data_IF_879003099252
#
_entry.id   IF_879003099252
#
_cell.length_a   1.000
_cell.length_b   1.000
_cell.length_c   1.000
_cell.angle_alpha   90.00
_cell.angle_beta   90.00
_cell.angle_gamma   90.00
#
_symmetry.space_group_name_H-M   'P 1'
#
loop_
_entity.id
_entity.type
_entity.pdbx_description
1 polymer ?
#
# COMPACT_ATOMS: atom_id res chain seq x y z
N UNK A 1 -15.58 -15.78 -8.18
CA UNK A 1 -15.41 -14.14 -8.43
C UNK A 1 -15.33 -13.87 -10.03
N UNK A 2 -16.27 -12.63 -10.33
CA UNK A 2 -16.21 -12.85 -12.00
C UNK A 2 -15.02 -12.52 -12.63
N UNK A 3 -14.65 -13.06 -13.58
CA UNK A 3 -13.42 -12.38 -14.01
C UNK A 3 -14.31 -11.41 -15.30
N UNK A 4 -13.23 -10.17 -15.53
CA UNK A 4 -13.76 -9.48 -16.36
C UNK A 4 -13.02 -10.10 -17.73
N UNK A 5 -14.06 -9.85 -18.49
CA UNK A 5 -13.44 -9.95 -20.38
C UNK A 5 -12.80 -8.05 -20.97
N UNK A 6 -11.95 -8.41 -21.96
CA UNK A 6 -12.13 -7.74 -22.65
C UNK A 6 -13.24 -7.05 -23.60
N UNK A 7 -13.90 -6.23 -22.83
CA UNK A 7 -14.48 -5.22 -24.24
C UNK A 7 -13.89 -4.58 -25.14
N UNK A 8 -14.43 -4.61 -26.51
CA UNK A 8 -13.90 -4.56 -28.00
C UNK A 8 -13.71 -3.05 -27.65
N UNK A 9 -14.19 -2.31 -26.31
CA UNK A 9 -13.52 -0.58 -26.45
C UNK A 9 -12.57 -0.43 -25.97
N UNK A 10 -11.81 -1.39 -25.43
CA UNK A 10 -10.51 -1.45 -24.46
C UNK A 10 -9.26 -1.00 -25.62
N UNK A 11 -9.41 -1.08 -26.75
CA UNK A 11 -8.28 -1.27 -28.33
C UNK A 11 -8.81 0.02 -28.83
N UNK A 12 -8.95 1.29 -28.49
CA UNK A 12 -9.87 2.39 -29.40
C UNK A 12 -8.53 3.43 -28.80
N UNK A 13 -8.88 4.28 -29.81
CA UNK A 13 -7.83 5.44 -29.99
C UNK A 13 -8.31 6.37 -28.67
N UNK A 14 -9.98 6.25 -28.23
CA UNK A 14 -9.75 7.14 -26.51
C UNK A 14 -9.62 6.52 -25.56
N UNK A 15 -9.06 5.06 -25.17
CA UNK A 15 -8.04 4.84 -24.03
C UNK A 15 -6.86 4.71 -24.02
N UNK A 16 -6.31 4.64 -25.66
CA UNK A 16 -4.86 5.39 -25.51
C UNK A 16 -4.97 6.80 -25.27
N UNK A 17 -5.78 7.28 -25.65
CA UNK A 17 -5.67 8.93 -25.45
C UNK A 17 -5.46 9.52 -23.58
N UNK A 18 -6.55 8.62 -22.98
CA UNK A 18 -6.72 8.35 -21.44
C UNK A 18 -5.28 8.04 -21.21
N UNK A 19 -4.72 6.80 -21.69
CA UNK A 19 -3.66 6.36 -21.46
C UNK A 19 -2.20 7.65 -21.30
N UNK A 20 -2.06 7.95 -22.20
CA UNK A 20 -1.44 9.07 -22.38
C UNK A 20 -1.70 10.59 -21.95
N UNK A 21 -2.49 10.79 -21.96
CA UNK A 21 -3.33 12.10 -20.82
C UNK A 21 -2.84 11.74 -19.13
N UNK A 22 -3.06 10.29 -18.31
CA UNK A 22 -2.54 10.16 -17.57
C UNK A 22 -1.18 10.11 -17.16
N UNK A 23 -0.31 9.84 -18.30
CA UNK A 23 1.17 9.50 -18.18
C UNK A 23 1.60 11.18 -17.80
N UNK A 24 1.05 12.13 -18.89
CA UNK A 24 1.92 13.43 -19.35
C UNK A 24 1.15 14.29 -17.97
N UNK A 25 0.46 14.17 -17.90
CA UNK A 25 -0.08 14.67 -16.44
C UNK A 25 1.18 15.32 -15.74
N UNK A 26 1.07 16.88 -15.30
CA UNK A 26 2.37 17.62 -14.50
C UNK A 26 3.49 17.35 -15.30
N UNK A 27 3.84 16.37 -16.47
CA UNK A 27 5.15 16.54 -17.24
C UNK A 27 4.88 17.34 -18.49
N UNK A 28 4.42 17.90 -18.93
CA UNK A 28 4.30 18.86 -20.33
C UNK A 28 5.66 19.69 -20.31
N UNK A 29 6.60 20.15 -19.15
CA UNK A 29 7.71 20.60 -19.07
C UNK A 29 8.74 19.94 -19.37
N UNK A 30 8.87 18.94 -19.42
CA UNK A 30 9.75 18.00 -19.92
C UNK A 30 10.38 17.72 -21.29
N UNK A 31 11.58 18.02 -21.32
CA UNK A 31 11.70 17.91 -23.18
C UNK A 31 11.26 16.72 -23.66
N UNK A 32 11.32 15.55 -23.17
CA UNK A 32 10.99 14.28 -23.55
C UNK A 32 9.30 14.26 -23.97
N UNK A 33 8.63 14.78 -23.17
CA UNK A 33 7.08 15.04 -22.70
C UNK A 33 7.08 15.62 -24.18
N UNK A 34 7.83 17.06 -24.31
CA UNK A 34 7.74 17.92 -25.56
C UNK A 34 7.86 17.43 -26.99
N UNK A 35 9.24 16.45 -26.87
CA UNK A 35 9.10 15.72 -28.12
C UNK A 35 8.32 14.92 -28.86
N UNK A 36 7.74 14.27 -27.44
CA UNK A 36 7.14 13.72 -27.95
C UNK A 36 5.58 13.63 -28.79
N UNK A 37 5.33 15.25 -28.27
CA UNK A 37 3.99 16.18 -28.29
C UNK A 37 4.33 16.50 -29.63
N UNK A 38 5.58 16.76 -30.24
CA UNK A 38 5.64 16.94 -31.69
C UNK A 38 4.73 16.29 -32.83
N UNK A 39 4.86 15.08 -32.53
CA UNK A 39 4.24 14.03 -33.08
C UNK A 39 3.20 13.21 -32.44
N UNK A 40 2.17 14.06 -31.92
CA UNK A 40 0.98 13.10 -30.53
C UNK A 40 0.60 11.64 -31.32
N UNK A 41 -0.07 13.09 -32.77
CA UNK A 41 -1.35 11.60 -33.27
C UNK A 41 -0.62 10.64 -33.55
N UNK A 42 0.36 10.99 -34.33
CA UNK A 42 1.04 9.57 -35.08
C UNK A 42 1.98 8.49 -33.74
N UNK A 43 1.99 9.48 -32.81
CA UNK A 43 2.53 8.39 -31.76
C UNK A 43 1.45 7.56 -31.08
N UNK A 44 0.17 7.98 -30.89
CA UNK A 44 -0.37 7.38 -30.31
C UNK A 44 -1.12 6.29 -31.33
N UNK A 45 -1.25 6.11 -32.60
CA UNK A 45 -1.83 5.65 -33.85
C UNK A 45 -0.98 4.65 -33.55
N UNK A 46 0.80 4.56 -33.41
CA UNK A 46 1.34 3.45 -33.17
C UNK A 46 1.44 2.42 -32.17
N UNK A 47 0.54 3.59 -31.01
CA UNK A 47 0.42 2.73 -29.43
C UNK A 47 -1.14 1.74 -29.82
N UNK A 48 -1.70 2.75 -30.99
CA UNK A 48 -2.95 1.94 -30.74
C UNK A 48 -2.53 0.60 -31.98
N UNK A 49 -1.56 0.42 -32.68
CA UNK A 49 -1.77 0.16 -33.79
C UNK A 49 -1.25 -1.31 -33.14
N UNK A 50 0.09 -1.28 -32.47
CA UNK A 50 0.93 -2.30 -31.71
C UNK A 50 0.20 -3.14 -30.76
N UNK A 51 -0.95 -2.34 -30.22
CA UNK A 51 -2.22 -2.84 -29.01
C UNK A 51 -2.87 -3.94 -30.04
N UNK A 52 -3.51 -3.32 -31.28
CA UNK A 52 -4.06 -4.46 -32.01
C UNK A 52 -3.71 -5.89 -32.56
N UNK A 53 -2.52 -5.56 -32.87
CA UNK A 53 -1.92 -6.60 -33.75
C UNK A 53 -0.53 -7.35 -32.58
N UNK A 54 -0.58 -6.80 -31.40
CA UNK A 54 0.48 -7.17 -30.14
C UNK A 54 1.68 -7.38 -30.72
N UNK A 55 2.03 -6.59 -31.49
CA UNK A 55 3.44 -6.51 -32.20
C UNK A 55 4.52 -5.89 -31.41
N UNK A 56 3.91 -4.94 -30.35
CA UNK A 56 5.20 -4.38 -29.17
C UNK A 56 5.32 -5.23 -28.22
N UNK A 57 6.79 -4.91 -28.32
CA UNK A 57 7.99 -5.64 -27.17
C UNK A 57 8.57 -4.50 -26.38
N UNK A 58 8.92 -5.27 -25.35
CA UNK A 58 9.19 -4.11 -24.30
C UNK A 58 10.70 -3.75 -24.70
N UNK A 59 10.86 -2.15 -24.88
CA UNK A 59 11.98 -1.43 -24.80
C UNK A 59 13.00 -2.13 -23.69
N UNK A 60 14.21 -2.21 -23.50
CA UNK A 60 15.20 -1.99 -23.04
C UNK A 60 15.03 -0.95 -21.94
N UNK A 61 15.28 -1.36 -20.58
CA UNK A 61 15.00 -0.40 -19.11
C UNK A 61 16.62 0.22 -19.01
N UNK A 62 16.28 1.68 -19.30
CA UNK A 62 17.55 2.17 -18.83
C UNK A 62 17.68 2.58 -17.41
N UNK A 63 18.73 1.99 -16.92
CA UNK A 63 18.98 1.97 -15.12
C UNK A 63 18.53 4.08 -15.00
N UNK A 64 18.02 4.25 -13.68
CA UNK A 64 18.77 5.31 -12.77
C UNK A 64 18.55 5.03 -10.96
N UNK A 65 19.98 4.75 -11.14
CA UNK A 65 20.12 5.15 -9.19
C UNK A 65 19.53 6.67 -8.88
N UNK A 66 18.35 6.71 -7.86
CA UNK A 66 18.13 7.47 -6.70
C UNK A 66 18.74 7.06 -5.33
N UNK A 67 19.51 8.42 -4.77
CA UNK A 67 20.38 8.41 -3.67
C UNK A 67 18.98 9.20 -2.60
N UNK A 68 17.75 8.81 -2.00
CA UNK A 68 17.17 9.20 -1.03
C UNK A 68 17.55 8.58 0.27
N UNK A 69 16.34 8.21 0.78
CA UNK A 69 17.09 7.32 2.36
C UNK A 69 17.94 6.48 2.08
N UNK A 70 17.56 5.11 0.65
CA UNK A 70 18.58 4.28 0.92
C UNK A 70 18.41 4.24 -1.09
N UNK A 71 19.68 4.05 -0.96
CA UNK A 71 20.09 3.89 -3.28
C UNK A 71 18.66 3.11 -3.32
N UNK A 72 18.19 3.54 -4.62
CA UNK A 72 17.28 3.05 -5.31
C UNK A 72 17.16 2.88 -6.48
N UNK A 73 17.68 1.80 -7.51
CA UNK A 73 17.66 1.67 -9.02
C UNK A 73 16.76 1.53 -9.61
N UNK A 74 15.94 2.38 -10.31
CA UNK A 74 14.97 2.81 -11.02
C UNK A 74 15.19 2.41 -12.61
N UNK A 75 13.85 1.49 -13.10
CA UNK A 75 13.95 1.17 -14.39
C UNK A 75 13.29 2.12 -15.02
N UNK A 76 13.93 2.65 -16.25
CA UNK A 76 12.76 3.94 -17.29
C UNK A 76 13.03 3.15 -18.68
N UNK A 77 11.46 3.14 -18.77
CA UNK A 77 11.26 2.95 -19.82
C UNK A 77 11.21 4.29 -20.87
N UNK A 78 10.81 4.07 -22.30
CA UNK A 78 10.44 5.53 -22.95
C UNK A 78 9.48 5.77 -22.88
N UNK A 79 8.91 6.88 -23.20
CA UNK A 79 7.24 7.12 -23.31
C UNK A 79 7.04 6.59 -24.43
N UNK A 80 6.63 5.95 -25.32
CA UNK A 80 6.17 5.09 -25.91
C UNK A 80 5.89 3.97 -24.94
N UNK A 81 6.17 3.23 -24.46
CA UNK A 81 6.42 1.69 -23.64
C UNK A 81 5.42 2.04 -22.63
N UNK A 82 5.69 3.45 -22.22
CA UNK A 82 4.73 3.98 -20.69
C UNK A 82 3.20 4.17 -20.83
N UNK A 83 3.37 4.64 -22.30
CA UNK A 83 1.68 4.54 -22.89
C UNK A 83 0.88 3.04 -23.18
N UNK A 84 1.64 2.49 -23.72
CA UNK A 84 1.31 0.64 -23.89
C UNK A 84 1.01 0.36 -22.86
N UNK A 85 1.78 0.44 -21.77
CA UNK A 85 1.36 -0.17 -20.40
C UNK A 85 0.66 0.48 -19.53
N UNK A 86 0.60 1.76 -20.00
CA UNK A 86 -0.88 2.42 -19.09
C UNK A 86 -2.28 2.14 -20.11
N UNK A 87 -1.90 1.97 -21.60
CA UNK A 87 -3.34 1.21 -22.01
C UNK A 87 -3.97 0.14 -22.28
N UNK A 88 -3.21 -0.87 -21.91
CA UNK A 88 -3.43 -1.90 -21.69
C UNK A 88 -3.79 -2.39 -20.13
N UNK A 89 -3.27 -1.46 -19.42
CA UNK A 89 -3.78 -2.13 -17.63
C UNK A 89 -5.25 -0.64 -17.47
N UNK A 90 -5.62 -0.17 -18.59
CA UNK A 90 -6.54 1.03 -17.96
C UNK A 90 -7.70 0.30 -17.80
N UNK A 91 -8.24 -0.47 -18.40
CA UNK A 91 -9.38 -1.02 -18.44
C UNK A 91 -10.08 -1.80 -17.32
N UNK A 92 -8.96 -2.28 -16.80
CA UNK A 92 -8.81 -3.26 -15.73
C UNK A 92 -8.53 -2.55 -14.55
N UNK A 93 -8.36 -1.53 -14.02
CA UNK A 93 -7.70 -0.91 -13.54
C UNK A 93 -9.00 -0.71 -11.67
N UNK A 94 -10.18 -0.47 -12.35
CA UNK A 94 -10.86 -0.49 -11.79
C UNK A 94 -11.44 -1.81 -10.67
N UNK A 95 -11.10 -2.64 -11.77
CA UNK A 95 -11.61 -4.10 -11.17
C UNK A 95 -10.39 -4.64 -10.24
N UNK A 96 -8.71 -3.94 -10.55
CA UNK A 96 -7.69 -4.60 -9.65
C UNK A 96 -7.95 -3.66 -8.29
N UNK A 97 -8.20 -2.47 -8.07
CA UNK A 97 -8.74 -1.56 -7.28
C UNK A 97 -9.78 -2.38 -6.62
N UNK A 98 -10.88 -2.79 -6.85
CA UNK A 98 -11.94 -3.14 -5.88
C UNK A 98 -11.39 -4.76 -5.79
N UNK A 99 -10.66 -5.53 -6.06
CA UNK A 99 -9.74 -6.83 -5.90
C UNK A 99 -8.86 -6.05 -4.59
N UNK A 100 -8.28 -5.19 -4.68
CA UNK A 100 -7.11 -4.52 -3.27
C UNK A 100 -8.00 -4.55 -2.34
N UNK A 101 -7.53 -5.33 -1.22
CA UNK A 101 -8.52 -4.58 -0.05
C UNK A 101 -8.18 -3.24 0.56
N UNK A 102 -9.42 -2.92 0.90
CA UNK A 102 -9.17 -1.42 1.90
C UNK A 102 -7.86 -0.74 2.85
N UNK A 103 -7.39 -2.02 3.16
CA UNK A 103 -7.01 -1.75 4.32
C UNK A 103 -5.56 -1.66 3.63
N UNK A 104 -5.27 -1.64 2.11
CA UNK A 104 -4.09 -1.47 1.91
C UNK A 104 -4.23 -0.28 0.97
N UNK A 105 -4.45 0.64 1.37
CA UNK A 105 -4.56 1.87 0.47
C UNK A 105 -3.45 2.33 -0.86
N UNK A 106 -2.58 1.60 -1.07
CA UNK A 106 -1.30 2.37 -1.75
C UNK A 106 -1.89 2.11 -3.08
N UNK A 107 -1.33 3.05 -3.94
CA UNK A 107 -1.60 2.95 -5.88
C UNK A 107 -3.04 3.30 -5.78
N UNK A 108 -4.54 3.41 -5.30
CA UNK A 108 -5.32 3.83 -5.34
C UNK A 108 -5.61 4.81 -5.80
N UNK A 109 -6.24 5.57 -6.39
CA UNK A 109 -6.97 7.03 -6.84
C UNK A 109 -7.00 7.86 -5.92
N UNK A 110 -6.80 8.60 -5.34
CA UNK A 110 -7.14 9.27 -4.38
C UNK A 110 -7.01 9.01 -2.83
N UNK A 111 -6.41 8.05 -2.84
CA UNK A 111 -5.76 7.10 -1.51
C UNK A 111 -4.53 7.10 -1.60
N UNK A 112 -3.64 6.12 -1.07
CA UNK A 112 -2.54 6.32 -1.06
C UNK A 112 -1.80 6.36 0.75
N UNK A 113 -0.92 6.86 0.99
CA UNK A 113 -0.07 7.58 2.41
C UNK A 113 -0.82 7.96 3.39
N UNK A 114 -1.88 8.83 2.63
CA UNK A 114 -2.58 9.92 3.82
C UNK A 114 -4.04 9.30 3.64
N UNK A 115 -4.44 8.31 3.11
CA UNK A 115 -5.24 7.13 3.44
C UNK A 115 -5.74 6.36 4.14
N UNK A 116 -4.17 5.77 4.27
CA UNK A 116 -3.34 5.01 5.87
C UNK A 116 -3.21 5.70 6.82
N UNK A 117 -2.67 7.06 6.85
CA UNK A 117 -2.15 7.98 8.19
C UNK A 117 -4.09 8.27 8.48
N UNK A 118 -4.83 8.36 8.05
CA UNK A 118 -6.18 8.88 8.04
C UNK A 118 -6.78 7.54 8.93
N UNK A 119 -7.18 6.21 7.97
CA UNK A 119 -7.72 4.96 8.61
C UNK A 119 -7.19 4.33 9.98
N UNK A 120 -5.45 4.39 9.89
CA UNK A 120 -5.13 4.20 11.00
C UNK A 120 -4.78 4.76 12.23
N UNK A 121 -5.02 6.17 12.13
CA UNK A 121 -5.56 7.41 13.15
C UNK A 121 -6.84 7.03 13.50
N UNK A 122 -7.78 6.90 12.65
CA UNK A 122 -9.25 7.19 13.51
C UNK A 122 -9.52 5.43 13.89
N UNK A 123 -8.49 3.96 13.47
CA UNK A 123 -8.84 3.10 14.30
C UNK A 123 -8.42 2.96 15.80
N UNK A 124 -6.80 3.77 15.93
CA UNK A 124 -6.19 4.02 17.06
C UNK A 124 -7.38 4.81 18.32
N UNK A 125 -8.01 5.60 17.36
CA UNK A 125 -8.21 6.85 18.27
C UNK A 125 -10.18 6.09 18.78
N UNK A 126 -10.66 5.29 17.88
CA UNK A 126 -11.97 4.28 18.19
C UNK A 126 -11.50 3.41 18.96
N UNK A 127 -10.60 2.75 18.93
CA UNK A 127 -10.79 1.48 20.20
C UNK A 127 -9.63 1.30 21.30
N UNK A 128 -10.31 1.32 22.22
CA UNK A 128 -9.25 1.10 24.07
C UNK A 128 -7.92 0.73 23.44
N UNK A 129 -6.94 1.13 24.46
CA UNK A 129 -5.74 1.14 24.21
C UNK A 129 -5.01 -0.40 24.33
N UNK A 130 -6.01 -1.09 25.32
CA UNK A 130 -6.09 -2.54 25.31
C UNK A 130 -6.19 -3.33 24.73
N UNK A 131 -7.00 -2.40 23.98
CA UNK A 131 -7.57 -3.67 22.65
C UNK A 131 -6.43 -3.94 21.13
N UNK A 132 -5.64 -2.73 21.54
CA UNK A 132 -4.66 -2.36 20.33
C UNK A 132 -3.33 -2.29 21.12
N UNK A 133 -2.93 -3.03 22.43
CA UNK A 133 -2.39 -3.05 23.44
C UNK A 133 -0.56 -3.16 22.48
N UNK A 134 -0.70 -3.82 21.63
CA UNK A 134 0.91 -4.77 20.78
C UNK A 134 0.38 -4.28 19.42
N UNK A 135 1.52 -4.14 18.95
CA UNK A 135 1.66 -3.85 16.61
C UNK A 135 2.62 -5.00 16.78
N UNK A 136 2.74 -5.38 15.41
CA UNK A 136 3.54 -6.56 14.86
C UNK A 136 3.83 -5.65 13.19
N UNK A 137 4.93 -5.17 13.08
CA UNK A 137 5.26 -4.81 12.04
C UNK A 137 6.27 -5.50 11.24
N UNK A 138 6.17 -5.49 10.22
CA UNK A 138 6.90 -7.11 9.51
C UNK A 138 7.21 -6.47 7.67
N UNK A 139 8.26 -6.34 6.86
CA UNK A 139 8.41 -5.20 6.37
C UNK A 139 9.21 -6.84 5.11
N UNK A 140 9.02 -6.89 4.17
CA UNK A 140 9.04 -8.00 2.72
C UNK A 140 10.26 -7.41 2.09
N UNK A 141 11.18 -8.58 2.34
CA UNK A 141 12.64 -8.32 1.75
C UNK A 141 12.81 -8.19 0.26
N UNK A 142 13.29 -7.32 -0.33
CA UNK A 142 13.73 -6.99 -1.59
C UNK A 142 12.29 -7.49 -2.65
N UNK A 143 11.34 -6.65 -1.84
CA UNK A 143 9.55 -7.50 -1.94
C UNK A 143 9.25 -7.11 -4.35
N UNK A 144 9.90 -6.12 -4.57
CA UNK A 144 9.77 -5.92 -6.10
C UNK A 144 10.39 -6.84 -7.17
N UNK A 145 12.14 -6.49 -6.17
CA UNK A 145 13.59 -7.62 -6.98
C UNK A 145 12.82 -8.81 -7.11
N UNK A 146 12.17 -9.41 -6.40
CA UNK A 146 11.90 -10.99 -5.83
C UNK A 146 10.68 -11.59 -6.06
N UNK A 147 9.94 -10.54 -6.66
CA UNK A 147 8.43 -10.96 -7.04
C UNK A 147 8.51 -12.25 -8.40
N UNK A 148 8.15 -13.09 -8.00
CA UNK A 148 7.64 -14.44 -8.89
C UNK A 148 6.53 -14.17 -9.72
N UNK A 149 7.21 -14.26 -10.97
CA UNK A 149 6.19 -13.84 -12.27
C UNK A 149 4.98 -14.71 -12.29
N UNK A 150 5.18 -15.81 -12.28
CA UNK A 150 4.49 -17.16 -12.54
C UNK A 150 3.41 -17.12 -11.18
N UNK A 151 3.49 -16.91 -10.64
CA UNK A 151 2.75 -16.22 -9.09
C UNK A 151 1.91 -14.99 -9.75
N UNK A 152 2.60 -13.91 -9.83
CA UNK A 152 2.16 -12.46 -10.42
C UNK A 152 1.14 -12.84 -11.97
N UNK A 153 0.99 -13.47 -12.55
CA UNK A 153 0.31 -13.87 -13.64
C UNK A 153 -0.31 -14.79 -12.98
N UNK A 154 -0.58 -15.27 -12.24
CA UNK A 154 -1.52 -16.07 -11.86
C UNK A 154 -2.95 -15.35 -10.75
N UNK A 155 -1.98 -14.55 -9.85
CA UNK A 155 -2.84 -13.29 -9.52
C UNK A 155 -3.92 -12.41 -10.36
N UNK A 156 -3.41 -11.81 -11.86
CA UNK A 156 -3.71 -11.27 -12.74
C UNK A 156 -5.06 -12.70 -13.44
N UNK A 157 -4.35 -13.38 -14.04
CA UNK A 157 -5.46 -14.01 -14.44
C UNK A 157 -6.75 -14.70 -13.68
N UNK A 158 -6.94 -14.83 -12.47
CA UNK A 158 -7.74 -14.33 -11.11
C UNK A 158 -9.00 -13.24 -11.94
N UNK A 159 -8.87 -12.19 -12.46
CA UNK A 159 -9.61 -11.01 -12.61
C UNK A 159 -10.04 -11.01 -13.84
N UNK A 160 -9.01 -10.88 -14.64
CA UNK A 160 -8.00 -10.79 -16.19
C UNK A 160 -9.14 -12.14 -16.70
N UNK A 161 -9.74 -11.88 -17.92
CA UNK A 161 -9.86 -13.18 -18.68
C UNK A 161 -8.83 -13.20 -19.91
N UNK A 162 -8.31 -14.24 -20.52
CA UNK A 162 -7.26 -14.28 -21.52
C UNK A 162 -7.95 -13.06 -23.02
N UNK A 163 -6.89 -12.63 -23.40
CA UNK A 163 -6.87 -11.37 -24.41
C UNK A 163 -5.76 -10.96 -24.78
N UNK A 164 -5.52 -9.78 -25.86
CA UNK A 164 -4.52 -9.11 -26.45
C UNK A 164 -4.25 -8.49 -25.38
N UNK A 165 -5.01 -7.20 -24.68
CA UNK A 165 -4.21 -6.46 -23.61
C UNK A 165 -3.59 -7.31 -22.72
N UNK A 166 -4.46 -8.51 -21.92
CA UNK A 166 -3.75 -9.32 -21.25
C UNK A 166 -2.10 -9.94 -21.41
N UNK A 167 -2.44 -10.31 -22.69
CA UNK A 167 -0.44 -10.47 -23.34
C UNK A 167 -0.21 -9.45 -23.17
N UNK A 168 -0.18 -7.93 -23.60
CA UNK A 168 0.18 -6.90 -23.70
C UNK A 168 1.09 -6.92 -21.99
N UNK A 169 0.07 -6.68 -20.98
CA UNK A 169 1.01 -7.25 -19.44
C UNK A 169 1.79 -7.74 -19.07
N UNK A 170 1.34 -9.34 -19.81
CA UNK A 170 2.63 -10.52 -19.29
C UNK A 170 3.77 -10.24 -19.97
N UNK A 171 3.71 -9.60 -21.09
CA UNK A 171 5.24 -8.53 -21.59
C UNK A 171 5.96 -8.10 -21.21
N UNK A 172 4.85 -6.92 -19.90
CA UNK A 172 5.29 -6.24 -18.68
C UNK A 172 5.83 -6.89 -18.03
N UNK A 173 5.30 -7.96 -17.83
CA UNK A 173 5.92 -8.70 -16.28
C UNK A 173 7.28 -9.69 -16.90
N UNK A 174 7.11 -10.24 -17.93
CA UNK A 174 8.23 -10.40 -18.18
C UNK A 174 9.29 -10.12 -19.14
N UNK A 175 9.02 -8.39 -18.87
CA UNK A 175 10.23 -7.42 -18.98
C UNK A 175 11.42 -7.25 -18.30
N UNK A 176 11.32 -8.03 -17.73
CA UNK A 176 12.39 -7.98 -16.52
C UNK A 176 12.65 -9.39 -16.36
N UNK A 177 14.21 -9.82 -16.00
CA UNK A 177 14.25 -10.96 -15.43
C UNK A 177 14.04 -11.56 -14.01
N UNK A 178 14.01 -11.37 -13.34
CA UNK A 178 13.47 -11.52 -12.21
C UNK A 178 12.63 -9.51 -11.23
N UNK A 179 11.37 -10.10 -10.96
CA UNK A 179 10.69 -9.11 -10.29
C UNK A 179 10.12 -8.34 -11.11
N UNK A 180 9.71 -7.07 -10.47
CA UNK A 180 9.01 -6.28 -11.13
C UNK A 180 9.80 -4.47 -10.96
N UNK A 181 10.22 -4.22 -12.17
CA UNK A 181 10.62 -2.88 -12.00
C UNK A 181 10.33 -1.74 -11.14
N UNK A 182 10.70 -0.99 -10.75
CA UNK A 182 10.89 -0.30 -9.93
C UNK A 182 10.50 1.31 -10.74
N UNK A 183 9.61 1.58 -10.84
CA UNK A 183 9.26 3.24 -11.37
C UNK A 183 8.67 3.42 -12.16
N UNK A 184 7.88 2.08 -12.50
CA UNK A 184 6.70 1.96 -13.60
C UNK A 184 5.11 1.71 -13.01
N UNK A 185 3.99 2.45 -13.01
CA UNK A 185 2.75 2.47 -12.37
C UNK A 185 2.33 0.85 -12.59
N UNK A 186 2.62 0.19 -13.68
CA UNK A 186 1.92 -1.33 -13.83
C UNK A 186 2.64 -1.89 -12.89
N UNK A 187 3.89 -1.95 -12.68
CA UNK A 187 4.29 -2.30 -11.59
C UNK A 187 3.94 -2.10 -10.09
N UNK A 188 3.28 -0.81 -9.73
CA UNK A 188 2.91 -1.01 -8.56
C UNK A 188 1.65 -1.60 -7.78
N UNK A 189 0.81 -0.99 -9.31
CA UNK A 189 -0.77 -2.28 -9.20
C UNK A 189 -0.05 -3.55 -8.80
N UNK A 190 0.60 -4.50 -9.69
CA UNK A 190 0.80 -5.61 -10.27
C UNK A 190 1.78 -5.85 -8.28
N UNK A 191 2.26 -5.15 -7.81
CA UNK A 191 2.81 -5.13 -5.96
C UNK A 191 1.62 -5.24 -5.45
N UNK A 192 0.24 -4.37 -5.77
CA UNK A 192 -0.47 -4.59 -4.82
C UNK A 192 -0.99 -6.05 -5.28
N UNK A 193 -1.39 -6.12 -6.18
CA UNK A 193 -2.07 -7.31 -6.43
C UNK A 193 -1.17 -8.84 -6.15
N UNK A 194 -0.11 -9.10 -5.91
CA UNK A 194 0.69 -9.65 -5.43
C UNK A 194 0.47 -10.54 -4.27
N UNK A 195 0.13 -9.57 -3.12
CA UNK A 195 -0.21 -10.18 -2.13
C UNK A 195 -2.19 -10.15 -1.79
N UNK A 196 -2.54 -9.68 -2.96
CA UNK A 196 -4.09 -9.39 -2.54
C UNK A 196 -4.92 -10.30 -1.85
N UNK A 197 -4.78 -12.01 -2.33
CA UNK A 197 -5.32 -12.98 -1.90
C UNK A 197 -4.60 -13.13 -0.06
N UNK A 198 -3.44 -12.54 0.19
CA UNK A 198 -2.94 -13.15 1.47
C UNK A 198 -3.63 -11.66 2.11
N UNK A 199 -3.91 -10.41 1.91
CA UNK A 199 -4.40 -9.19 2.51
C UNK A 199 -6.09 -10.01 2.82
N UNK A 200 -6.94 -10.43 2.10
CA UNK A 200 -7.91 -11.00 2.16
C UNK A 200 -7.91 -12.37 2.98
N UNK A 201 -6.77 -13.28 3.19
CA UNK A 201 -6.58 -14.22 4.10
C UNK A 201 -6.47 -14.00 5.60
N UNK A 202 -5.59 -12.47 5.32
CA UNK A 202 -5.35 -11.56 6.48
C UNK A 202 -6.31 -11.38 7.73
N UNK A 203 -7.29 -10.41 6.62
CA UNK A 203 -8.64 -9.94 6.95
C UNK A 203 -9.40 -11.06 7.63
N UNK A 204 -9.55 -12.44 6.85
CA UNK A 204 -10.51 -13.09 7.88
C UNK A 204 -10.06 -14.14 9.30
N UNK A 205 -9.01 -13.41 9.86
CA UNK A 205 -8.67 -13.72 11.17
C UNK A 205 -9.68 -12.99 11.66
N UNK A 206 -10.49 -11.86 11.18
CA UNK A 206 -11.42 -11.47 12.44
C UNK A 206 -13.16 -12.37 12.29
N UNK A 207 -12.90 -12.95 11.02
CA UNK A 207 -14.30 -13.80 10.96
C UNK A 207 -14.20 -15.13 12.31
N UNK A 208 -12.89 -15.60 12.10
CA UNK A 208 -13.03 -16.64 12.52
C UNK A 208 -13.45 -17.50 13.22
N UNK A 209 -13.87 -16.80 14.89
CA UNK A 209 -14.76 -17.36 15.63
C UNK A 209 -16.02 -17.53 15.09
N UNK A 210 -16.59 -17.17 14.41
CA UNK A 210 -17.89 -17.33 13.66
C UNK A 210 -18.37 -18.11 12.74
N UNK A 211 -17.27 -18.90 12.10
CA UNK A 211 -17.33 -19.93 11.33
C UNK A 211 -16.01 -20.94 11.67
N UNK A 212 -16.93 -22.49 12.17
CA UNK A 212 -16.04 -23.51 12.48
C UNK A 212 -15.52 -23.98 11.02
N UNK A 213 -15.57 -23.84 9.73
CA UNK A 213 -14.73 -23.95 8.58
C UNK A 213 -13.55 -23.28 8.62
N UNK A 214 -13.71 -21.78 8.79
CA UNK A 214 -12.46 -20.92 8.75
C UNK A 214 -11.62 -21.25 10.00
N UNK A 215 -12.45 -21.29 11.07
CA UNK A 215 -11.33 -22.56 12.04
C UNK A 215 -10.28 -23.32 11.90
N UNK A 216 -11.11 -24.53 11.45
CA UNK A 216 -10.74 -25.59 11.15
C UNK A 216 -9.59 -25.86 10.26
N UNK A 217 -9.61 -24.64 8.86
CA UNK A 217 -9.00 -24.18 8.27
C UNK A 217 -7.48 -23.55 8.76
N UNK A 218 -7.50 -22.67 9.31
CA UNK A 218 -6.63 -21.59 10.59
C UNK A 218 -6.05 -22.33 11.47
N UNK A 219 -6.26 -23.32 12.14
CA UNK A 219 -5.72 -24.62 12.55
C UNK A 219 -5.09 -25.77 12.02
N UNK A 220 -5.35 -25.86 10.51
CA UNK A 220 -4.81 -26.96 10.00
C UNK A 220 -3.27 -26.37 9.46
N UNK A 221 -3.27 -24.41 9.01
CA UNK A 221 -2.29 -23.75 8.57
C UNK A 221 -1.55 -23.79 9.70
N UNK A 222 -1.88 -23.50 11.26
CA UNK A 222 -0.80 -23.19 12.06
C UNK A 222 -0.21 -24.60 11.99
N UNK A 223 -0.87 -26.04 12.30
CA UNK A 223 0.16 -27.13 12.45
C UNK A 223 0.77 -27.61 11.34
N UNK A 224 0.62 -26.64 9.89
CA UNK A 224 1.64 -27.23 8.97
C UNK A 224 2.58 -25.74 9.15
N UNK A 225 2.68 -25.05 9.13
CA UNK A 225 3.78 -24.16 10.09
C UNK A 225 4.57 -24.64 10.80
N UNK A 226 3.77 -25.45 11.97
CA UNK A 226 4.92 -26.09 13.39
C UNK A 226 5.32 -27.18 12.78
N UNK A 227 5.05 -27.84 11.87
CA UNK A 227 5.58 -28.55 11.44
C UNK A 227 6.56 -28.48 10.35
N UNK A 228 6.49 -27.51 9.71
CA UNK A 228 8.34 -26.79 8.51
C UNK A 228 8.79 -26.42 9.74
N UNK A 229 8.92 -25.76 10.54
CA UNK A 229 9.61 -24.79 11.60
C UNK A 229 9.85 -26.37 12.82
N UNK A 230 9.58 -27.21 13.01
CA UNK A 230 10.63 -27.88 13.67
C UNK A 230 11.50 -27.85 13.32
N UNK A 231 12.72 -28.05 14.22
CA UNK A 231 14.09 -27.91 14.49
C UNK A 231 15.24 -29.26 15.48
N UNK A 232 14.37 -29.51 15.95
CA UNK A 232 14.43 -30.53 17.53
C UNK A 232 13.44 -31.26 17.60
N UNK A 233 14.17 -32.22 18.43
CA UNK A 233 13.71 -33.75 18.30
C UNK A 233 12.46 -33.29 19.47
N UNK A 234 12.41 -32.33 19.93
CA UNK A 234 11.41 -32.07 21.17
C UNK A 234 10.25 -31.26 20.62
N UNK A 235 10.16 -30.22 19.52
CA UNK A 235 9.57 -29.85 18.85
C UNK A 235 9.18 -31.10 17.82
N UNK A 236 9.23 -31.74 17.62
CA UNK A 236 8.68 -32.80 16.89
C UNK A 236 7.98 -33.46 18.07
N UNK A 237 8.21 -34.25 19.10
CA UNK A 237 7.46 -34.70 19.94
C UNK A 237 6.15 -33.76 20.53
N UNK A 238 6.26 -32.61 20.43
CA UNK A 238 5.13 -31.71 20.80
C UNK A 238 3.97 -31.87 19.66
N UNK A 239 4.61 -31.74 18.41
CA UNK A 239 3.78 -32.52 17.29
C UNK A 239 2.93 -33.57 17.21
N UNK A 240 3.59 -34.37 17.58
CA UNK A 240 3.35 -36.11 18.01
C UNK A 240 2.00 -36.32 19.29
N UNK A 241 2.10 -35.72 19.97
CA UNK A 241 1.77 -35.14 21.42
C UNK A 241 0.27 -34.38 21.39
N UNK A 242 0.88 -33.48 20.28
CA UNK A 242 -0.34 -31.95 19.97
C UNK A 242 -1.03 -31.72 19.41
N UNK A 243 -1.30 -32.43 18.01
CA UNK A 243 -1.93 -31.52 16.76
C UNK A 243 -3.63 -31.04 17.16
N UNK A 244 -4.48 -32.05 18.50
CA UNK A 244 -5.34 -31.69 18.83
C UNK A 244 -4.84 -30.56 20.24
N UNK A 245 -3.96 -30.68 20.91
CA UNK A 245 -3.64 -29.54 22.35
C UNK A 245 -3.03 -28.19 21.00
N UNK A 246 -2.81 -28.24 19.79
CA UNK A 246 -2.05 -27.25 19.62
C UNK A 246 -2.98 -26.00 18.57
N UNK A 247 -4.21 -27.34 17.76
CA UNK A 247 -5.56 -26.81 17.53
C UNK A 247 -6.20 -26.19 18.83
N UNK A 248 -6.27 -26.50 20.21
CA UNK A 248 -6.83 -26.16 20.69
C UNK A 248 -6.62 -24.80 21.92
N UNK A 249 -5.19 -24.73 21.63
CA UNK A 249 -4.10 -23.63 21.94
C UNK A 249 -4.41 -22.09 20.93
N UNK A 250 -4.09 -22.81 19.57
CA UNK A 250 -4.65 -22.11 18.87
C UNK A 250 -6.42 -21.32 18.23
N UNK A 251 -7.45 -22.18 18.99
CA UNK A 251 -8.54 -21.74 19.32
C UNK A 251 -8.78 -20.97 20.27
N UNK A 252 -8.17 -21.16 21.33
CA UNK A 252 -8.37 -20.38 22.64
C UNK A 252 -7.61 -18.99 22.29
N UNK A 253 -6.67 -19.08 21.45
CA UNK A 253 -5.50 -17.68 21.08
C UNK A 253 -6.42 -16.99 20.09
N UNK A 254 -7.36 -17.49 19.45
CA UNK A 254 -8.16 -16.81 18.15
C UNK A 254 -9.35 -16.38 19.02
N UNK A 255 -10.12 -17.10 19.56
CA UNK A 255 -11.45 -16.60 20.76
C UNK A 255 -11.07 -15.23 21.84
N UNK A 256 -9.55 -14.89 21.86
CA UNK A 256 -9.63 -13.74 23.06
C UNK A 256 -9.50 -12.37 22.28
N UNK A 257 -9.77 -12.40 20.83
CA UNK A 257 -9.95 -11.53 19.61
C UNK A 257 -8.80 -11.40 18.61
N UNK A 258 -9.12 -11.14 17.57
CA UNK A 258 -8.51 -10.98 16.31
C UNK A 258 -7.59 -9.58 16.15
N UNK A 259 -6.14 -9.83 15.31
CA UNK A 259 -5.99 -8.66 15.18
C UNK A 259 -6.20 -7.93 14.33
N UNK A 260 -5.72 -6.57 13.66
CA UNK A 260 -6.27 -5.72 13.60
C UNK A 260 -4.79 -5.60 12.26
N UNK A 261 -5.58 -5.57 10.86
CA UNK A 261 -4.30 -5.66 10.24
C UNK A 261 -4.48 -4.58 8.81
N UNK A 262 -3.38 -3.57 8.26
CA UNK A 262 -3.15 -3.22 7.01
C UNK A 262 -2.03 -3.49 6.43
N UNK A 263 -1.86 -3.05 5.15
CA UNK A 263 -0.16 -2.98 4.42
C UNK A 263 -0.14 -1.96 3.63
N UNK A 264 0.96 -1.46 3.70
CA UNK A 264 0.99 -0.82 2.51
C UNK A 264 2.45 -0.94 1.34
N UNK A 265 1.75 -1.46 0.37
CA UNK A 265 3.31 -2.11 -0.53
C UNK A 265 3.79 -3.20 0.60
N UNK A 266 5.24 -3.01 0.69
CA UNK A 266 5.33 -3.89 1.61
C UNK A 266 5.81 -4.25 2.84
N UNK A 267 5.31 -2.98 3.50
CA UNK A 267 5.03 -2.95 5.05
C UNK A 267 3.54 -3.70 5.22
N UNK A 268 3.53 -4.43 6.12
CA UNK A 268 2.47 -5.16 6.65
C UNK A 268 2.43 -4.93 8.39
N UNK A 269 1.38 -4.96 9.07
CA UNK A 269 0.92 -4.25 10.12
C UNK A 269 -0.22 -4.90 10.86
N UNK A 270 0.00 -5.65 12.37
CA UNK A 270 -1.37 -6.57 12.62
C UNK A 270 -1.23 -5.74 14.37
N UNK A 271 -2.12 -5.30 14.52
CA UNK A 271 -2.21 -5.13 16.25
C UNK A 271 -3.14 -5.95 16.50
N UNK A 272 -2.91 -5.89 18.37
CA UNK A 272 -3.74 -6.82 18.89
C UNK A 272 -4.02 -6.54 20.38
N UNK A 273 -4.62 -7.15 21.11
CA UNK A 273 -4.62 -7.05 22.87
C UNK A 273 -3.29 -7.83 23.18
N UNK A 274 -2.97 -8.94 23.18
CA UNK A 274 -2.40 -10.12 23.08
C UNK A 274 -1.04 -9.68 22.37
N UNK A 275 0.10 -9.91 23.01
CA UNK A 275 1.32 -10.08 22.10
C UNK A 275 1.65 -11.62 21.80
N UNK A 276 1.22 -12.95 22.29
CA UNK A 276 1.45 -13.66 21.78
C UNK A 276 0.61 -14.58 20.97
N UNK A 277 -0.77 -13.91 20.67
CA UNK A 277 -1.72 -14.36 19.47
C UNK A 277 -0.69 -12.96 18.34
N UNK A 278 -0.18 -12.27 18.57
CA UNK A 278 0.87 -11.62 17.38
C UNK A 278 1.71 -12.55 17.20
N UNK A 279 2.44 -12.91 18.21
CA UNK A 279 3.51 -14.08 17.73
C UNK A 279 3.04 -15.39 16.55
N UNK A 280 1.82 -15.76 16.98
CA UNK A 280 1.60 -16.90 16.13
C UNK A 280 1.24 -15.97 14.94
N UNK A 281 -0.25 -15.33 15.06
CA UNK A 281 0.01 -14.62 13.37
C UNK A 281 1.74 -14.06 12.53
N UNK A 282 2.25 -14.17 13.11
CA UNK A 282 3.73 -13.66 12.58
C UNK A 282 3.95 -14.96 11.96
N UNK A 283 3.99 -16.09 12.81
CA UNK A 283 4.70 -17.17 12.43
C UNK A 283 3.35 -17.66 11.19
N UNK A 284 2.16 -17.69 11.23
CA UNK A 284 1.61 -18.28 10.54
C UNK A 284 1.70 -17.14 8.86
N UNK A 285 1.62 -15.74 9.23
CA UNK A 285 1.67 -14.92 7.89
C UNK A 285 3.10 -15.54 7.35
N UNK A 286 4.19 -15.09 7.98
CA UNK A 286 5.65 -15.56 7.73
C UNK A 286 5.85 -17.39 6.87
N UNK A 287 5.02 -18.06 7.25
CA UNK A 287 5.20 -19.41 6.55
C UNK A 287 4.10 -19.31 5.17
N UNK A 288 2.97 -18.53 5.15
CA UNK A 288 2.27 -18.30 3.88
C UNK A 288 2.66 -17.20 2.65
N UNK A 289 3.66 -16.35 3.63
CA UNK A 289 4.24 -15.56 2.36
C UNK A 289 5.55 -16.08 1.83
N UNK A 290 6.29 -16.73 2.46
CA UNK A 290 7.69 -17.93 2.11
C UNK A 290 7.09 -18.93 1.25
N UNK A 291 5.64 -19.82 1.61
CA UNK A 291 5.29 -20.87 0.93
C UNK A 291 5.06 -20.66 -0.60
N UNK A 292 3.64 -19.25 -0.33
CA UNK A 292 2.51 -19.02 -1.79
C UNK A 292 2.73 -18.07 -2.16
N UNK A 293 3.66 -17.21 -1.97
CA UNK A 293 4.18 -15.91 -2.49
C UNK A 293 5.61 -16.05 -2.32
N UNK A 294 6.48 -16.82 -2.14
CA UNK A 294 7.72 -16.84 -2.24
C UNK A 294 8.68 -15.33 -1.90
N UNK A 295 7.67 -15.03 -0.65
CA UNK A 295 8.25 -13.41 -0.27
C UNK A 295 8.52 -13.90 1.24
N UNK A 296 9.82 -13.54 1.29
CA UNK A 296 10.56 -13.60 2.72
C UNK A 296 10.73 -12.04 3.25
N UNK A 297 10.04 -12.49 5.01
CA UNK A 297 9.97 -11.08 5.65
C UNK A 297 11.51 -10.79 6.42
N UNK A 298 11.93 -9.53 6.06
CA UNK A 298 13.03 -9.26 7.09
C UNK A 298 13.54 -9.27 8.53
N UNK A 299 14.30 -10.07 8.89
CA UNK A 299 14.06 -10.16 10.23
C UNK A 299 14.24 -9.43 11.43
N UNK A 300 14.19 -7.83 10.94
CA UNK A 300 14.16 -6.47 12.04
C UNK A 300 12.23 -6.44 12.04
N UNK A 301 11.77 -7.69 12.14
CA UNK A 301 10.04 -7.97 12.40
C UNK A 301 10.31 -7.94 14.14
N UNK A 302 8.86 -7.32 14.61
CA UNK A 302 8.73 -6.55 15.97
C UNK A 302 7.87 -6.36 16.41
N UNK A 303 7.47 -7.16 17.37
CA UNK A 303 5.78 -7.20 18.15
C UNK A 303 6.66 -6.13 19.04
N UNK A 304 6.02 -5.06 19.29
CA UNK A 304 6.32 -3.72 20.16
C UNK A 304 4.68 -3.33 21.03
N UNK A 305 4.82 -2.84 21.82
CA UNK A 305 3.72 -2.21 22.85
C UNK A 305 3.30 -0.80 21.76
N UNK A 306 2.42 -0.77 21.58
CA UNK A 306 1.48 0.06 20.80
C UNK A 306 1.78 1.79 21.65
N UNK A 307 1.69 1.73 22.38
CA UNK A 307 1.88 3.11 22.88
C UNK A 307 3.66 3.94 22.47
N UNK A 308 4.39 2.66 22.33
CA UNK A 308 5.56 3.41 21.87
C UNK A 308 5.81 3.92 20.41
N UNK A 309 4.42 4.09 19.57
CA UNK A 309 4.41 4.51 18.44
C UNK A 309 4.41 3.52 17.57
N UNK A 310 3.89 3.63 16.25
CA UNK A 310 3.52 2.45 15.29
C UNK A 310 3.94 3.52 13.98
N UNK A 311 5.50 3.20 13.45
CA UNK A 311 6.10 3.72 12.24
C UNK A 311 6.08 2.95 10.91
N UNK A 312 5.00 3.94 10.17
CA UNK A 312 4.82 3.57 9.04
C UNK A 312 5.10 4.92 8.13
N UNK A 313 5.50 4.62 6.46
CA UNK A 313 4.89 6.05 5.75
C UNK A 313 5.74 7.25 6.31
N UNK A 314 6.76 7.34 7.18
CA UNK A 314 7.78 8.46 7.50
C UNK A 314 6.72 9.50 8.67
N UNK A 315 5.71 8.33 9.39
CA UNK A 315 4.90 8.56 10.53
C UNK A 315 5.41 7.76 11.36
N UNK A 316 5.01 8.45 12.67
CA UNK A 316 4.67 7.30 14.02
C UNK A 316 2.97 7.85 14.94
N UNK A 317 2.52 7.27 14.74
CA UNK A 317 1.24 6.78 15.56
C UNK A 317 1.39 6.57 16.96
N UNK A 318 0.64 7.08 17.54
CA UNK A 318 0.04 6.91 18.95
C UNK A 318 -1.25 6.73 19.47
N UNK A 319 -1.90 6.37 20.18
CA UNK A 319 -2.95 6.15 20.95
C UNK A 319 -4.26 7.40 20.20
N UNK A 320 -3.34 8.98 20.54
CA UNK A 320 -4.32 10.07 20.66
C UNK A 320 -3.34 10.98 19.28
N UNK A 321 -2.26 10.46 19.42
CA UNK A 321 -1.55 11.93 18.19
C UNK A 321 -0.85 11.06 17.10
N UNK A 322 -0.61 11.89 16.29
CA UNK A 322 0.28 11.27 15.23
C UNK A 322 1.75 12.01 14.90
N UNK A 323 2.94 11.75 14.90
CA UNK A 323 3.86 12.67 15.09
C UNK A 323 4.52 12.15 13.26
N UNK A 324 5.10 13.18 12.54
CA UNK A 324 6.24 12.69 11.72
C UNK A 324 7.90 11.94 12.41
N UNK A 325 8.09 11.25 11.65
CA UNK A 325 9.24 9.98 12.34
C UNK A 325 10.41 11.15 12.44
N UNK A 326 11.42 10.92 13.02
CA UNK A 326 12.54 11.31 13.90
C UNK A 326 13.31 11.86 12.54
N UNK A 327 13.44 11.18 11.44
CA UNK A 327 14.11 11.41 9.84
C UNK A 327 13.53 12.56 9.15
N UNK A 328 12.18 12.36 9.19
CA UNK A 328 11.17 13.47 8.14
C UNK A 328 11.28 14.15 9.11
N UNK A 329 11.56 14.84 10.24
CA UNK A 329 11.48 16.35 11.08
C UNK A 329 13.06 16.70 11.13
N UNK A 330 13.79 15.67 11.21
CA UNK A 330 15.29 16.29 11.00
C UNK A 330 15.74 17.46 9.82
N UNK A 331 15.25 16.25 8.61
CA UNK A 331 15.34 16.43 7.07
C UNK A 331 14.45 18.13 7.04
N UNK A 332 13.44 18.18 7.32
CA UNK A 332 12.54 19.29 7.40
C UNK A 332 13.55 20.54 8.08
N UNK A 333 13.81 20.23 9.10
CA UNK A 333 14.75 21.17 9.85
C UNK A 333 15.98 21.54 9.18
N UNK A 334 17.23 20.89 9.01
CA UNK A 334 18.34 20.91 7.90
C UNK A 334 17.76 21.93 6.90
N UNK A 335 16.99 21.08 6.03
CA UNK A 335 16.57 22.32 4.65
C UNK A 335 16.07 23.50 5.11
N UNK A 336 15.08 23.69 5.91
CA UNK A 336 14.75 24.93 6.27
C UNK A 336 15.65 26.03 6.72
N UNK A 337 16.84 25.45 7.77
CA UNK A 337 18.17 26.21 8.07
C UNK A 337 19.11 26.36 6.93
N UNK A 338 18.95 25.45 5.95
CA UNK A 338 20.22 25.62 4.99
C UNK A 338 19.52 26.94 4.34
N UNK A 339 18.03 27.00 3.60
CA UNK A 339 17.51 27.85 3.17
C UNK A 339 17.88 29.01 3.61
N UNK A 340 17.50 29.79 4.96
CA UNK A 340 17.40 30.67 5.54
C UNK A 340 18.76 31.14 5.42
N UNK A 341 19.98 30.37 5.91
CA UNK A 341 21.41 31.07 5.57
C UNK A 341 21.40 31.40 4.42
N UNK A 342 20.91 31.12 3.26
CA UNK A 342 21.24 31.79 2.15
C UNK A 342 20.27 32.51 1.74
N UNK A 343 19.17 33.65 2.67
CA UNK A 343 18.51 34.83 3.01
C UNK A 343 17.41 34.27 2.02
N UNK A 344 16.84 32.96 2.01
CA UNK A 344 15.38 32.78 1.29
C UNK A 344 14.48 33.32 2.70
N UNK A 345 13.59 33.83 2.04
CA UNK A 345 11.90 34.16 2.95
C UNK A 345 11.34 33.42 3.51
N UNK A 346 10.45 33.22 4.59
CA UNK A 346 9.70 32.26 4.89
C UNK A 346 8.89 31.58 3.62
N UNK A 347 8.18 32.55 2.87
CA UNK A 347 7.44 32.19 1.75
C UNK A 347 8.24 31.24 0.73
N UNK A 348 9.02 31.35 0.15
CA UNK A 348 10.25 31.22 -0.57
C UNK A 348 10.54 29.61 0.02
N UNK A 349 11.31 29.44 1.38
CA UNK A 349 11.05 28.41 1.89
C UNK A 349 9.98 27.47 1.98
N UNK A 350 9.09 28.18 1.95
CA UNK A 350 7.64 26.73 1.99
C UNK A 350 7.46 26.84 0.83
N UNK A 351 7.33 27.58 -0.31
CA UNK A 351 7.39 27.14 -1.68
C UNK A 351 8.24 26.19 -1.99
N UNK A 352 9.83 26.08 -1.91
CA UNK A 352 10.39 25.04 -2.05
C UNK A 352 10.61 23.69 -1.44
N UNK A 353 10.12 23.96 -0.18
CA UNK A 353 10.29 22.53 0.50
C UNK A 353 8.50 22.42 0.64
N UNK A 354 7.46 22.56 -0.23
CA UNK A 354 6.11 22.01 -0.40
C UNK A 354 6.03 20.68 -0.31
N UNK A 355 6.81 19.61 -0.90
CA UNK A 355 6.44 18.51 -0.68
C UNK A 355 6.54 17.85 1.27
N UNK A 356 7.67 18.45 1.56
CA UNK A 356 8.09 18.22 2.99
C UNK A 356 6.99 18.49 4.07
N UNK A 357 6.45 20.17 3.55
CA UNK A 357 5.13 20.69 4.41
C UNK A 357 4.00 19.60 4.31
N UNK A 358 3.86 19.19 2.98
CA UNK A 358 2.50 18.16 2.90
C UNK A 358 2.49 16.96 3.59
N UNK A 359 3.77 16.89 3.87
CA UNK A 359 3.70 15.54 5.38
C UNK A 359 3.37 16.37 6.53
N UNK A 360 4.09 17.20 6.91
CA UNK A 360 3.53 17.85 7.95
C UNK A 360 2.18 18.77 8.57
N UNK A 361 1.56 18.97 7.39
CA UNK A 361 0.01 19.36 7.70
C UNK A 361 -0.81 18.03 8.14
N UNK A 362 -0.16 17.17 7.48
CA UNK A 362 -1.56 16.00 8.25
C UNK A 362 -1.50 15.16 9.70
N UNK A 363 -0.37 15.70 10.74
CA UNK A 363 0.51 15.40 11.98
C UNK A 363 0.39 16.97 12.63
N UNK A 364 0.30 16.02 14.19
CA UNK A 364 0.83 17.05 15.36
C UNK A 364 2.32 17.52 15.24
N UNK A 365 2.23 18.77 14.28
CA UNK A 365 3.55 19.54 14.50
C UNK A 365 3.94 21.13 14.52
N UNK A 366 2.86 21.66 15.05
CA UNK A 366 3.07 23.17 15.62
C UNK A 366 4.00 23.50 16.21
N UNK A 367 4.49 22.68 17.37
CA UNK A 367 5.88 22.72 17.96
C UNK A 367 7.02 22.59 17.48
N UNK A 368 7.12 22.00 16.59
CA UNK A 368 7.99 21.93 15.52
C UNK A 368 8.34 23.17 14.34
N UNK A 369 7.49 23.74 13.81
CA UNK A 369 6.61 24.97 13.26
C UNK A 369 7.15 26.54 13.91
N UNK A 370 6.92 26.21 15.05
CA UNK A 370 7.18 27.15 16.28
C UNK A 370 8.80 27.38 16.20
N UNK A 371 9.30 26.25 16.51
CA UNK A 371 10.66 25.76 16.63
C UNK A 371 11.56 26.39 15.29
N UNK A 372 11.11 26.09 13.90
CA UNK A 372 11.74 26.54 12.79
C UNK A 372 11.44 28.03 12.50
N UNK A 373 10.68 28.51 13.41
CA UNK A 373 10.46 29.99 12.86
C UNK A 373 9.54 29.86 11.90
N UNK A 374 8.26 29.40 11.39
CA UNK A 374 7.55 28.79 10.20
C UNK A 374 6.35 28.55 10.42
N UNK A 375 5.90 29.62 11.60
CA UNK A 375 4.64 29.34 12.04
C UNK A 375 3.37 29.95 10.92
N UNK A 376 4.18 31.37 10.37
CA UNK A 376 3.12 31.79 9.46
C UNK A 376 2.66 30.98 7.93
N UNK A 377 3.35 29.79 7.53
CA UNK A 377 3.46 28.80 6.84
C UNK A 377 2.22 27.68 7.14
N UNK A 378 2.41 27.58 8.26
CA UNK A 378 1.37 26.32 9.04
C UNK A 378 0.36 26.73 8.67
N UNK A 379 -0.12 27.69 9.17
CA UNK A 379 -1.58 28.54 8.92
C UNK A 379 -1.96 28.46 7.63
N UNK A 380 -1.17 28.98 6.27
CA UNK A 380 -1.37 28.99 5.45
C UNK A 380 -1.97 27.68 4.59
N UNK A 381 -0.99 26.55 5.08
CA UNK A 381 -1.37 24.93 4.57
C UNK A 381 -2.05 24.48 5.06
N UNK A 382 -3.20 24.80 6.28
CA UNK A 382 -4.24 24.39 6.87
C UNK A 382 -5.26 25.12 5.99
N UNK A 383 -5.19 26.13 5.83
CA UNK A 383 -6.09 27.53 5.41
C UNK A 383 -6.81 26.44 3.57
N UNK A 384 -5.46 26.62 2.84
CA UNK A 384 -5.14 26.24 1.70
C UNK A 384 -5.83 24.72 1.24
N UNK A 385 -5.97 23.71 2.55
CA UNK A 385 -6.28 22.55 1.99
C UNK A 385 -7.49 22.45 2.82
N UNK A 386 -8.99 22.58 2.49
CA UNK A 386 -9.88 22.35 2.28
C UNK A 386 -10.09 21.08 1.81
N UNK A 387 -9.53 20.07 2.57
CA UNK A 387 -9.21 18.88 1.72
C UNK A 387 -10.58 18.05 1.31
N UNK A 388 -10.94 18.44 0.31
CA UNK A 388 -12.49 17.88 -0.22
C UNK A 388 -11.81 16.51 0.32
N UNK A 389 -13.37 16.00 1.18
CA UNK A 389 -12.83 14.25 1.89
C UNK A 389 -12.81 13.58 0.74
N UNK A 390 -11.62 12.61 0.32
CA UNK A 390 -11.45 11.46 -0.94
C UNK A 390 -13.10 10.55 -1.39
N UNK A 391 -14.43 10.91 -0.34
CA UNK A 391 -15.22 10.50 -0.20
C UNK A 391 -15.94 11.64 -1.49
N UNK A 392 -15.59 12.67 -1.58
CA UNK A 392 -15.93 14.04 -2.32
C UNK A 392 -15.37 13.69 -3.98
N UNK A 393 -13.95 13.09 -3.94
CA UNK A 393 -13.76 13.14 -5.06
C UNK A 393 -13.67 11.38 -5.95
N UNK A 394 -14.87 10.94 -5.01
CA UNK A 394 -14.93 9.13 -5.36
C UNK A 394 -16.02 9.37 -6.73
N UNK A 395 -15.72 8.15 -7.62
CA UNK A 395 -17.07 8.06 -8.11
C UNK A 395 -18.13 7.75 -7.25
N UNK A 396 -19.51 7.48 -8.08
CA UNK A 396 -20.77 7.15 -7.82
C UNK A 396 -20.31 5.76 -7.10
N UNK A 397 -19.78 4.23 -7.99
CA UNK A 397 -19.84 3.30 -7.14
C UNK A 397 -18.63 3.09 -6.29
N UNK A 398 -17.91 3.89 -6.15
CA UNK A 398 -16.63 4.06 -5.14
C UNK A 398 -17.02 4.34 -3.69
N UNK A 399 -18.24 5.59 -3.88
CA UNK A 399 -19.16 6.09 -3.05
C UNK A 399 -19.33 5.03 -2.53
N UNK A 400 -20.63 4.18 -3.03
CA UNK A 400 -21.43 3.43 -2.71
C UNK A 400 -20.35 2.29 -1.71
N UNK A 401 -19.25 2.14 -2.13
CA UNK A 401 -19.00 0.81 -2.02
C UNK A 401 -17.82 1.25 -0.42
N UNK A 402 -17.28 2.62 -0.31
CA UNK A 402 -17.39 3.11 1.02
C UNK A 402 -17.61 3.15 2.13
N UNK A 403 -18.85 4.34 1.65
CA UNK A 403 -20.17 4.33 2.71
C UNK A 403 -20.83 3.11 3.07
N UNK A 404 -20.71 2.20 2.22
CA UNK A 404 -21.01 0.41 3.19
C UNK A 404 -19.82 -0.09 3.65
N UNK A 405 -18.76 0.05 3.35
CA UNK A 405 -18.02 -0.12 4.54
C UNK A 405 -17.61 0.73 5.75
N UNK A 406 -17.94 1.82 5.55
CA UNK A 406 -18.21 2.81 6.79
C UNK A 406 -19.48 2.10 7.91
N UNK A 407 -20.72 2.16 6.93
CA UNK A 407 -21.87 1.86 7.78
C UNK A 407 -21.86 0.20 8.10
N UNK A 408 -20.83 -0.71 7.80
CA UNK A 408 -20.83 -1.91 8.38
C UNK A 408 -19.54 -2.18 9.48
N UNK A 409 -18.65 -0.78 9.15
CA UNK A 409 -17.50 -0.95 10.62
C UNK A 409 -18.15 0.08 12.04
N UNK A 410 -19.70 1.23 11.71
CA UNK A 410 -20.17 1.81 12.07
C UNK A 410 -21.47 1.41 13.14
N UNK A 411 -22.16 0.40 12.18
CA UNK A 411 -22.87 -0.90 12.87
C UNK A 411 -22.27 -1.74 13.73
N UNK A 412 -21.12 -1.76 13.36
CA UNK A 412 -20.17 -3.05 14.18
C UNK A 412 -19.82 -2.37 15.75
N UNK A 413 -19.87 -1.04 15.81
CA UNK A 413 -19.63 0.13 16.50
C UNK A 413 -20.68 0.70 17.33
N UNK A 414 -21.31 0.12 17.96
CA UNK A 414 -22.22 1.09 18.81
C UNK A 414 -21.82 2.39 19.22
N UNK A 415 -22.72 3.13 18.86
CA UNK A 415 -22.70 5.16 19.05
C UNK A 415 -21.55 5.20 20.32
N UNK A 416 -20.40 5.37 19.81
CA UNK A 416 -19.04 5.79 20.52
C UNK A 416 -18.91 7.48 19.68
N UNK A 417 -19.36 8.37 20.50
CA UNK A 417 -19.57 9.79 21.05
C UNK A 417 -18.33 9.85 19.72
N UNK A 418 -18.49 11.24 18.79
CA UNK A 418 -17.61 12.30 18.53
C UNK A 418 -16.81 13.28 19.14
N UNK A 419 -15.94 12.59 19.92
CA UNK A 419 -14.92 13.75 20.60
C UNK A 419 -14.63 14.79 19.65
N UNK A 420 -14.88 15.98 19.71
CA UNK A 420 -14.36 17.22 18.93
C UNK A 420 -12.59 17.18 19.50
N UNK A 421 -12.25 17.51 18.05
CA UNK A 421 -10.54 17.75 18.15
C UNK A 421 -10.82 19.14 19.31
N UNK A 422 -9.97 19.63 20.81
CA UNK A 422 -9.77 20.50 21.34
C UNK A 422 -8.36 20.48 20.87
N UNK A 423 -8.60 21.98 20.24
CA UNK A 423 -7.57 22.73 20.03
C UNK A 423 -7.59 23.12 21.61
N UNK A 424 -6.39 22.80 22.13
CA UNK A 424 -5.87 23.39 23.06
C UNK A 424 -4.95 24.24 22.76
N UNK A 425 -5.29 25.78 23.50
CA UNK A 425 -4.81 27.05 23.31
C UNK A 425 -4.04 27.42 24.12
N UNK A 426 -2.90 27.11 24.52
CA UNK A 426 -2.02 27.50 25.72
C UNK A 426 -0.85 27.13 25.27
#
# INVERSE_FOLDING_TARGET
MRRIRERGEAENMHNVRCAYGNYSKSKHKRRAVRDYDKRLESNLQRVLDELCDESWQPSPYRPKTIFERKRRDLARAPIHDHVIEAAAILPYETSFYDYIAWQCPAVRPNMGQHALLRALRNELYKYEQSEVAYTLSMDAHHFFPLMDHAILKRQILRKVKPGKLLNVLFKVVDSYLQGAPLGIKVSQIFGMLYLADFDRLAMRFFDIDKDPEKMAYWTSKYIEWRVITAKTPSDFDDLSRGSIYLADKFKAYVAEGLPHYCRFVDNIIFRHADKAVLGIVRQIAVAILARDYHVDINKDYNIRPTHMGIRICGYVFYHDHVLLSKNNKQELARHVVKLRKRGFTEEQIRLRQASRFGYAKHVDCINLFVKLGMQKSLGKIIKSHRIKSPFEEMTGNQKVNFSNICKTLSNAAGEAVRKPIRIVNS
#
